data_IF_161077193988
#
_entry.id   IF_161077193988
#
_cell.length_a   1.000
_cell.length_b   1.000
_cell.length_c   1.000
_cell.angle_alpha   90.00
_cell.angle_beta   90.00
_cell.angle_gamma   90.00
#
_symmetry.space_group_name_H-M   'P 1'
#
loop_
_entity.id
_entity.type
_entity.pdbx_description
1 polymer ?
#
# COMPACT_ATOMS: atom_id res chain seq x y z
N UNK A 1 4.58 9.25 26.98
CA UNK A 1 4.16 9.01 25.78
C UNK A 1 3.33 7.85 25.93
N UNK A 2 1.98 8.23 25.73
CA UNK A 2 1.22 6.97 25.71
C UNK A 2 1.82 6.03 24.52
N UNK A 3 1.82 4.59 24.71
CA UNK A 3 2.42 3.65 24.23
C UNK A 3 0.64 3.40 23.90
N UNK A 4 0.05 3.02 23.14
CA UNK A 4 -1.39 2.27 22.30
C UNK A 4 -0.99 1.42 22.62
N UNK A 5 -2.03 0.50 23.90
CA UNK A 5 -1.79 -1.20 24.13
C UNK A 5 -2.68 -1.37 22.48
N UNK A 6 -2.04 -2.69 21.74
CA UNK A 6 -3.11 -3.04 21.28
C UNK A 6 -4.90 -3.50 21.44
N UNK A 7 -4.96 -3.38 21.06
CA UNK A 7 -6.82 -3.71 21.49
C UNK A 7 -7.83 -4.23 19.73
N UNK A 8 -8.24 -4.76 19.62
CA UNK A 8 -9.00 -5.61 18.37
C UNK A 8 -10.18 -4.54 19.50
N UNK A 9 -10.83 -4.13 18.39
CA UNK A 9 -12.55 -3.54 18.69
C UNK A 9 -13.31 -3.07 17.55
N UNK A 10 -14.15 -3.35 17.14
CA UNK A 10 -15.83 -3.31 16.36
C UNK A 10 -15.26 -1.70 15.36
N UNK A 11 -14.86 -0.84 16.54
CA UNK A 11 -14.61 0.45 16.30
C UNK A 11 -12.96 0.73 15.64
N UNK A 12 -12.42 -0.18 15.67
CA UNK A 12 -10.87 0.14 15.52
C UNK A 12 -10.55 0.66 14.09
N UNK A 13 -9.73 1.46 13.28
CA UNK A 13 -9.29 2.02 12.67
C UNK A 13 -8.35 1.37 11.73
N UNK A 14 -7.73 0.59 11.94
CA UNK A 14 -6.66 -0.34 11.83
C UNK A 14 -7.18 -1.29 11.08
N UNK A 15 -6.74 -1.43 9.73
CA UNK A 15 -7.31 -2.75 9.26
C UNK A 15 -5.78 -3.70 8.92
N UNK A 16 -5.75 -5.31 9.28
CA UNK A 16 -4.74 -6.01 9.44
C UNK A 16 -4.87 -7.18 8.41
N UNK A 17 -4.96 -7.31 7.03
CA UNK A 17 -5.53 -8.31 6.19
C UNK A 17 -4.11 -9.79 6.51
N UNK A 18 -3.26 -9.32 7.09
CA UNK A 18 -2.35 -11.05 7.42
C UNK A 18 -1.06 -10.63 6.34
N UNK A 19 -1.24 -12.08 5.61
CA UNK A 19 0.31 -12.38 4.71
C UNK A 19 -0.74 -12.02 3.58
N UNK A 20 -1.15 -10.80 3.35
CA UNK A 20 -2.32 -10.60 1.80
C UNK A 20 -1.82 -9.07 0.88
N UNK A 21 -0.99 -8.90 0.28
CA UNK A 21 -0.68 -7.72 -0.69
C UNK A 21 -1.61 -7.53 -1.11
N UNK A 22 -2.53 -8.30 -2.10
CA UNK A 22 -3.51 -8.33 -2.86
C UNK A 22 -4.74 -8.11 -2.08
N UNK A 23 -4.76 -8.20 -0.54
CA UNK A 23 -6.07 -8.02 0.06
C UNK A 23 -5.91 -6.68 0.56
N UNK A 24 -4.42 -6.60 1.23
CA UNK A 24 -4.36 -5.19 1.41
C UNK A 24 -4.19 -3.50 0.49
N UNK A 25 -3.97 -4.11 -0.96
CA UNK A 25 -4.38 -2.98 -1.95
C UNK A 25 -5.66 -3.25 -2.14
N UNK A 26 -6.52 -4.05 -2.76
CA UNK A 26 -7.99 -4.15 -2.53
C UNK A 26 -8.90 -3.18 -1.64
N UNK A 27 -8.54 -3.41 -0.33
CA UNK A 27 -9.00 -2.28 0.69
C UNK A 27 -8.61 -1.04 0.27
N UNK A 28 -7.25 -0.60 0.48
CA UNK A 28 -6.62 0.60 0.01
C UNK A 28 -7.28 1.31 -1.15
N UNK A 29 -7.57 0.51 -2.10
CA UNK A 29 -8.75 1.09 -4.01
C UNK A 29 -10.10 0.94 -3.13
N UNK A 30 -11.00 0.44 -2.34
CA UNK A 30 -12.13 0.94 -1.78
C UNK A 30 -12.01 2.12 -0.74
N UNK A 31 -11.39 1.99 0.09
CA UNK A 31 -10.93 3.26 0.72
C UNK A 31 -10.63 4.61 -0.26
N UNK A 32 -10.07 4.31 -1.25
CA UNK A 32 -9.25 5.91 -1.62
C UNK A 32 -10.29 5.89 -3.19
N UNK A 33 -11.60 5.38 -3.25
CA UNK A 33 -12.07 5.21 -4.46
C UNK A 33 -13.56 5.71 -3.26
N UNK A 34 -13.78 5.62 -2.45
CA UNK A 34 -14.66 6.08 -1.41
C UNK A 34 -15.46 7.22 -1.72
N UNK A 35 -14.54 8.38 -1.91
CA UNK A 35 -15.05 9.71 -2.11
C UNK A 35 -16.03 9.59 -3.45
N UNK A 36 -16.04 9.16 -4.01
CA UNK A 36 -16.80 8.41 -5.63
C UNK A 36 -18.06 7.53 -5.51
N UNK A 37 -17.58 6.27 -4.81
CA UNK A 37 -18.82 5.63 -4.97
C UNK A 37 -19.59 5.78 -3.51
N UNK A 38 -19.25 6.05 -2.45
CA UNK A 38 -20.26 5.90 -1.39
C UNK A 38 -20.44 7.92 -0.77
N UNK A 39 -19.77 8.46 -1.74
CA UNK A 39 -19.80 9.94 -1.69
C UNK A 39 -19.25 10.56 -0.03
N UNK A 40 -18.29 9.68 0.13
CA UNK A 40 -17.80 9.35 1.71
C UNK A 40 -15.76 9.38 1.21
N UNK A 41 -15.18 10.98 1.64
CA UNK A 41 -14.12 10.76 1.56
C UNK A 41 -13.18 10.33 2.52
N UNK A 42 -12.45 9.45 2.16
CA UNK A 42 -11.71 8.42 2.77
C UNK A 42 -9.88 8.96 2.76
N UNK A 43 -9.35 9.01 3.63
CA UNK A 43 -7.10 8.79 2.77
C UNK A 43 -6.66 7.31 3.66
N UNK A 44 -6.83 7.16 2.57
CA UNK A 44 -6.16 5.61 3.06
C UNK A 44 -4.78 5.81 2.85
N UNK A 45 -3.73 4.79 4.01
CA UNK A 45 -2.28 4.79 4.23
C UNK A 45 -1.87 3.52 4.36
N UNK A 46 -1.70 2.98 2.89
CA UNK A 46 -1.14 1.08 2.71
C UNK A 46 0.46 1.29 3.38
N UNK A 47 0.65 0.36 4.06
CA UNK A 47 2.25 0.54 4.57
C UNK A 47 2.38 -1.25 4.37
N UNK A 48 3.49 -1.16 3.41
CA UNK A 48 4.04 -2.40 2.98
C UNK A 48 5.90 -2.82 2.92
N UNK A 49 5.72 -4.20 3.15
CA UNK A 49 7.42 -4.08 2.35
C UNK A 49 7.87 -3.04 0.60
N UNK A 50 8.05 -2.60 0.60
CA UNK A 50 8.50 -1.85 -0.97
C UNK A 50 8.47 -3.00 -2.21
N UNK A 51 9.27 -4.02 -1.79
CA UNK A 51 9.51 -5.27 -2.55
C UNK A 51 7.88 -5.65 -3.29
N UNK A 52 6.78 -6.10 -2.33
CA UNK A 52 5.90 -6.75 -2.57
C UNK A 52 4.66 -5.51 -3.35
N UNK A 53 5.27 -3.96 -3.56
CA UNK A 53 3.73 -3.27 -3.87
C UNK A 53 3.87 -4.18 -5.66
N UNK A 54 4.28 -3.10 -6.06
CA UNK A 54 4.36 -2.34 -7.50
C UNK A 54 4.79 -3.99 -8.69
N UNK A 55 5.52 -4.78 -7.55
CA UNK A 55 6.49 -5.70 -8.04
C UNK A 55 5.06 -6.86 -7.97
N UNK A 56 4.61 -7.07 -6.75
CA UNK A 56 3.31 -7.95 -6.66
C UNK A 56 2.44 -8.06 -6.92
N UNK A 57 2.12 -6.75 -6.86
CA UNK A 57 0.20 -6.61 -7.53
C UNK A 57 0.07 -5.28 -8.32
N UNK A 58 1.30 -5.28 -9.29
CA UNK A 58 1.21 -4.07 -9.83
C UNK A 58 0.24 -4.18 -10.89
N UNK A 59 -0.66 -5.26 -11.21
CA UNK A 59 -1.88 -4.99 -11.98
C UNK A 59 -3.01 -4.74 -11.44
N UNK A 60 -3.18 -4.87 -9.94
CA UNK A 60 -4.12 -4.05 -8.77
C UNK A 60 -3.91 -2.79 -8.62
N UNK A 61 -2.81 -2.37 -8.43
CA UNK A 61 -2.25 -0.89 -8.47
C UNK A 61 -2.72 -0.14 -9.73
N UNK A 62 -2.44 -1.04 -10.85
CA UNK A 62 -3.01 -0.29 -12.26
C UNK A 62 -4.42 -0.25 -12.51
N UNK A 63 -5.13 -1.22 -11.76
CA UNK A 63 -6.86 -0.73 -11.75
C UNK A 63 -7.52 -0.43 -10.90
N UNK A 64 -6.39 0.32 -9.82
CA UNK A 64 -6.87 1.08 -8.92
C UNK A 64 -6.52 3.10 -9.46
N UNK A 65 -5.48 2.44 -10.33
CA UNK A 65 -5.09 4.21 -11.08
C UNK A 65 -6.38 4.27 -12.13
N UNK A 66 -6.89 3.66 -13.01
CA UNK A 66 -7.99 3.28 -13.84
C UNK A 66 -9.32 3.68 -12.95
N UNK A 67 -9.20 3.36 -11.75
CA UNK A 67 -10.31 3.44 -10.99
C UNK A 67 -10.50 5.04 -10.02
N UNK A 68 -9.57 5.31 -10.53
CA UNK A 68 -9.06 7.06 -10.05
C UNK A 68 -8.74 7.17 -8.40
N UNK A 69 -8.10 5.94 -7.62
CA UNK A 69 -8.14 5.46 -6.80
C UNK A 69 -7.17 7.25 -6.16
N UNK A 70 -7.32 7.71 -4.99
CA UNK A 70 -6.47 8.96 -3.79
C UNK A 70 -6.43 8.30 -2.74
N UNK A 71 -5.60 8.17 -2.16
CA UNK A 71 -4.19 7.49 -1.35
C UNK A 71 -3.03 7.36 -1.38
N UNK A 72 -2.39 6.54 -0.23
CA UNK A 72 -0.88 6.74 -0.11
C UNK A 72 -0.38 5.26 -0.16
N UNK A 73 0.03 4.67 -1.15
CA UNK A 73 0.96 3.74 -1.31
C UNK A 73 2.44 4.17 -0.53
N UNK A 74 2.80 3.51 0.59
CA UNK A 74 3.96 3.34 1.67
C UNK A 74 4.73 2.06 1.28
N UNK A 75 5.87 2.02 0.52
CA UNK A 75 6.93 0.99 0.34
C UNK A 75 8.25 1.33 1.32
N UNK A 76 7.54 0.57 2.38
CA UNK A 76 9.08 0.39 3.36
C UNK A 76 9.70 -0.47 3.30
N UNK A 77 10.12 -0.10 4.16
CA UNK A 77 11.72 -1.05 3.92
C UNK A 77 12.20 -1.15 2.77
N UNK A 78 12.47 0.10 2.19
CA UNK A 78 12.76 0.24 1.03
C UNK A 78 14.41 0.69 0.82
N UNK A 79 15.10 0.51 -0.76
CA UNK A 79 16.42 0.58 -0.75
C UNK A 79 17.03 -0.76 -0.84
N UNK A 80 18.05 -1.11 -1.73
CA UNK A 80 18.46 -1.93 -2.05
C UNK A 80 19.21 -3.06 -1.40
N UNK A 81 19.96 -1.43 -0.33
CA UNK A 81 21.26 -1.61 0.82
C UNK A 81 20.77 -1.07 1.86
N UNK A 82 19.53 -1.11 2.30
CA UNK A 82 19.15 -0.30 3.65
C UNK A 82 18.49 -1.56 4.08
N UNK A 83 17.80 -2.84 3.63
CA UNK A 83 17.37 -3.55 4.38
C UNK A 83 18.55 -5.21 3.79
N UNK A 84 19.70 -4.74 4.14
CA UNK A 84 20.81 -5.78 3.70
C UNK A 84 20.69 -7.55 4.04
N UNK A 85 19.88 -7.61 5.66
CA UNK A 85 19.87 -9.02 5.69
C UNK A 85 18.82 -10.02 5.30
N UNK A 86 17.83 -9.22 4.36
CA UNK A 86 16.36 -9.71 4.06
C UNK A 86 16.56 -10.45 2.70
N UNK A 87 18.26 -10.27 2.26
CA UNK A 87 18.28 -10.68 0.52
C UNK A 87 17.64 -10.46 -0.68
N UNK A 88 17.82 -11.04 -1.83
CA UNK A 88 17.64 -11.35 -2.99
C UNK A 88 15.84 -11.14 -2.86
N UNK A 89 15.40 -11.85 -2.30
CA UNK A 89 13.66 -11.43 -2.16
C UNK A 89 12.90 -10.06 -1.72
N UNK A 90 13.89 -9.34 -0.94
CA UNK A 90 13.50 -8.35 -0.33
C UNK A 90 13.75 -7.44 -0.54
N UNK A 91 15.20 -6.97 -1.19
CA UNK A 91 16.14 -5.99 -0.73
C UNK A 91 15.69 -5.18 -2.11
N UNK A 92 14.49 -4.24 -1.84
CA UNK A 92 14.20 -3.55 -3.03
C UNK A 92 15.48 -2.33 -3.38
N UNK A 93 15.05 -1.93 -4.85
CA UNK A 93 15.72 -1.23 -6.22
C UNK A 93 15.68 -0.88 -7.17
N UNK A 94 14.32 -1.42 -7.52
CA UNK A 94 13.28 -1.24 -8.63
C UNK A 94 11.78 -0.65 -8.45
N UNK A 95 11.21 -0.69 -7.62
CA UNK A 95 10.07 -0.51 -6.94
C UNK A 95 9.20 0.97 -7.72
N UNK A 96 10.32 1.98 -7.24
CA UNK A 96 10.28 3.19 -8.48
C UNK A 96 10.26 3.42 -9.60
N UNK A 97 10.55 3.08 -10.16
CA UNK A 97 11.04 2.57 -11.76
C UNK A 97 9.39 1.83 -12.37
N UNK A 98 9.24 0.70 -11.26
CA UNK A 98 8.08 0.31 -12.00
C UNK A 98 6.63 1.31 -11.53
N UNK A 99 6.77 2.01 -10.34
CA UNK A 99 5.68 3.30 -10.16
C UNK A 99 5.76 4.45 -11.24
N UNK A 100 6.70 4.51 -11.79
CA UNK A 100 6.65 5.34 -13.26
C UNK A 100 6.18 5.02 -14.18
N UNK A 101 5.69 3.80 -14.20
CA UNK A 101 5.11 3.14 -15.43
C UNK A 101 3.77 3.35 -15.24
N UNK A 102 2.97 3.99 -13.66
CA UNK A 102 1.66 4.20 -13.67
C UNK A 102 1.37 5.30 -13.76
N UNK A 103 0.59 6.37 -14.93
CA UNK A 103 0.75 7.74 -15.18
C UNK A 103 0.29 8.85 -14.14
N UNK A 104 -0.63 8.00 -13.01
CA UNK A 104 -1.03 8.63 -11.87
C UNK A 104 -0.67 8.70 -10.68
N UNK A 105 0.45 8.09 -10.80
CA UNK A 105 1.14 7.81 -9.51
C UNK A 105 2.31 8.95 -9.62
N UNK A 106 2.42 9.46 -8.15
CA UNK A 106 3.23 10.28 -7.87
C UNK A 106 4.26 9.77 -7.03
N UNK A 107 5.70 9.46 -7.54
CA UNK A 107 6.69 8.63 -6.84
C UNK A 107 7.80 9.37 -6.45
#
# INVERSE_FOLDING_TARGET
SQLSWYREDTTGQILQEGISEAGGVSLWTAAATSYSVHHLPMIPMFIYYSMFGFQRVGDFIWAAADSRARGFLLGATSGRTTLNGEGLQHADGTSLLMAASVPNCIA
#
